data_IF_959336860823
#
_entry.id   IF_959336860823
#
_cell.length_a   1.000
_cell.length_b   1.000
_cell.length_c   1.000
_cell.angle_alpha   90.00
_cell.angle_beta   90.00
_cell.angle_gamma   90.00
#
_symmetry.space_group_name_H-M   'P 1'
#
loop_
_entity.id
_entity.type
_entity.pdbx_description
1 polymer ?
#
# COMPACT_ATOMS: atom_id res chain seq x y z
N UNK A 1 36.43 -12.74 79.29
CA UNK A 1 35.91 -11.92 78.35
C UNK A 1 35.63 -13.21 77.21
N UNK A 2 33.81 -12.56 77.06
CA UNK A 2 33.35 -13.45 76.34
C UNK A 2 33.65 -14.54 74.41
N UNK A 3 32.97 -15.43 74.60
CA UNK A 3 32.52 -16.04 73.35
C UNK A 3 32.58 -14.73 71.94
N UNK A 4 33.09 -15.82 70.85
CA UNK A 4 33.05 -15.35 69.64
C UNK A 4 33.61 -15.89 68.50
N UNK A 5 33.74 -17.13 68.78
CA UNK A 5 34.16 -18.00 67.49
C UNK A 5 33.47 -19.11 67.36
N UNK A 6 32.57 -19.29 66.53
CA UNK A 6 31.73 -20.48 65.58
C UNK A 6 30.86 -19.98 65.05
N UNK A 7 30.61 -18.70 64.62
CA UNK A 7 29.79 -18.15 63.91
C UNK A 7 30.20 -17.90 62.27
N UNK A 8 31.45 -18.14 61.76
CA UNK A 8 31.62 -18.10 60.65
C UNK A 8 31.67 -19.25 59.12
N UNK A 9 31.80 -20.32 59.74
CA UNK A 9 31.55 -21.66 59.04
C UNK A 9 30.46 -21.59 58.60
N UNK A 10 29.02 -21.23 59.67
CA UNK A 10 28.16 -21.61 59.34
C UNK A 10 27.25 -20.90 58.33
N UNK A 11 27.55 -19.56 58.13
CA UNK A 11 27.36 -18.31 57.15
C UNK A 11 27.63 -18.73 55.52
N UNK A 12 29.06 -19.09 55.52
CA UNK A 12 29.76 -19.82 54.26
C UNK A 12 28.89 -20.80 53.50
N UNK A 13 28.95 -21.91 54.42
CA UNK A 13 28.11 -23.09 53.84
C UNK A 13 26.45 -22.75 54.03
N UNK A 14 26.00 -21.93 54.55
CA UNK A 14 24.83 -21.61 53.98
C UNK A 14 24.34 -20.29 53.17
N UNK A 15 25.14 -19.67 52.67
CA UNK A 15 25.47 -18.92 51.24
C UNK A 15 25.61 -19.62 50.23
N UNK A 16 26.69 -20.42 50.18
CA UNK A 16 26.89 -21.81 49.37
C UNK A 16 25.92 -22.47 48.89
N UNK A 17 24.93 -22.92 49.67
CA UNK A 17 24.03 -23.96 50.06
C UNK A 17 22.65 -23.41 49.49
N UNK A 18 22.43 -21.83 50.05
CA UNK A 18 21.13 -20.37 48.97
C UNK A 18 21.49 -20.73 47.76
N UNK A 19 23.10 -20.21 47.34
CA UNK A 19 23.54 -19.79 45.69
C UNK A 19 23.30 -21.07 44.83
N UNK A 20 23.46 -22.26 45.32
CA UNK A 20 23.00 -23.77 45.09
C UNK A 20 21.72 -24.12 44.85
N UNK A 21 21.06 -23.75 45.77
CA UNK A 21 19.58 -24.01 45.87
C UNK A 21 18.87 -22.65 44.92
N UNK A 22 19.21 -21.68 44.61
CA UNK A 22 18.76 -20.55 44.19
C UNK A 22 19.06 -21.28 42.70
N UNK A 23 20.52 -21.71 42.47
CA UNK A 23 20.53 -22.07 41.17
C UNK A 23 19.91 -23.40 40.64
N UNK A 24 19.85 -23.97 41.59
CA UNK A 24 18.24 -25.35 40.93
C UNK A 24 17.43 -24.99 40.75
N UNK A 25 16.93 -24.14 42.31
CA UNK A 25 15.49 -23.87 41.96
C UNK A 25 15.48 -22.94 40.36
N UNK A 26 16.49 -22.27 39.48
CA UNK A 26 16.68 -21.66 38.34
C UNK A 26 16.86 -22.34 37.37
N UNK A 27 17.70 -23.38 37.61
CA UNK A 27 17.67 -24.01 36.17
C UNK A 27 15.96 -24.85 36.28
N UNK A 28 16.14 -25.52 37.45
CA UNK A 28 14.51 -26.03 37.70
C UNK A 28 13.28 -25.48 37.24
N UNK A 29 12.85 -24.34 37.43
CA UNK A 29 12.55 -22.86 36.56
C UNK A 29 12.31 -22.53 35.12
N UNK A 30 13.70 -22.46 34.71
CA UNK A 30 14.11 -22.76 33.06
C UNK A 30 14.11 -23.66 32.39
N UNK A 31 14.20 -24.92 33.01
CA UNK A 31 14.58 -26.04 31.89
C UNK A 31 15.67 -26.35 31.47
N UNK A 32 15.80 -27.83 30.63
CA UNK A 32 17.00 -27.89 29.76
C UNK A 32 16.87 -27.38 28.35
N UNK A 33 17.76 -27.29 27.45
CA UNK A 33 17.37 -26.48 26.04
C UNK A 33 17.92 -28.00 25.60
N UNK A 34 17.10 -28.37 24.45
CA UNK A 34 17.50 -29.15 23.17
C UNK A 34 17.39 -28.90 22.09
N UNK A 35 18.45 -29.45 21.59
CA UNK A 35 19.18 -29.08 19.99
C UNK A 35 19.02 -30.20 19.10
N UNK A 36 17.57 -30.26 18.02
CA UNK A 36 18.01 -31.31 17.40
C UNK A 36 18.15 -30.69 16.32
N UNK A 37 18.60 -31.39 15.49
CA UNK A 37 19.05 -31.48 13.84
C UNK A 37 18.48 -32.37 13.25
N UNK A 38 17.71 -32.41 11.96
CA UNK A 38 17.22 -33.21 11.11
C UNK A 38 17.11 -32.77 9.62
N UNK A 39 17.09 -33.64 8.76
CA UNK A 39 16.71 -33.60 7.10
C UNK A 39 15.44 -33.54 7.21
N UNK A 40 14.53 -32.24 6.10
CA UNK A 40 13.54 -31.95 6.33
C UNK A 40 12.41 -33.07 5.17
N UNK A 41 11.55 -33.69 5.13
CA UNK A 41 11.35 -35.18 4.71
C UNK A 41 11.03 -34.35 3.34
N UNK A 42 10.05 -32.90 3.20
CA UNK A 42 9.51 -32.43 1.91
C UNK A 42 10.99 -32.06 0.73
N UNK A 43 11.60 -31.43 1.72
CA UNK A 43 12.89 -30.42 1.07
C UNK A 43 14.44 -31.28 1.04
N UNK A 44 14.65 -32.24 0.58
CA UNK A 44 16.31 -33.03 0.47
C UNK A 44 17.75 -32.84 1.23
N UNK A 45 17.41 -31.49 0.38
CA UNK A 45 18.58 -30.78 0.87
C UNK A 45 18.76 -29.27 2.22
N UNK A 46 17.56 -29.70 3.20
CA UNK A 46 17.04 -28.53 3.45
C UNK A 46 17.27 -29.43 5.02
N UNK A 47 18.05 -29.03 5.85
CA UNK A 47 17.84 -29.52 7.32
C UNK A 47 16.91 -28.56 8.10
N UNK A 48 16.12 -28.84 9.07
CA UNK A 48 15.62 -28.21 10.14
C UNK A 48 16.23 -28.33 11.50
N UNK A 49 16.76 -27.25 12.12
CA UNK A 49 16.61 -27.03 13.57
C UNK A 49 16.06 -26.86 14.31
N UNK A 50 15.93 -27.55 15.92
CA UNK A 50 14.66 -27.52 16.52
C UNK A 50 15.24 -26.87 17.60
N UNK A 51 15.12 -26.08 18.15
CA UNK A 51 15.60 -25.75 19.83
C UNK A 51 14.14 -25.73 20.59
N UNK A 52 14.31 -26.52 21.47
CA UNK A 52 13.00 -26.93 22.49
C UNK A 52 13.65 -26.53 24.05
N UNK A 53 12.53 -25.86 24.99
CA UNK A 53 12.93 -26.19 26.24
C UNK A 53 11.68 -25.92 26.67
N UNK A 54 11.34 -27.10 27.71
CA UNK A 54 10.12 -27.00 28.23
C UNK A 54 9.80 -26.93 29.50
N UNK A 55 10.69 -25.92 30.06
CA UNK A 55 11.12 -25.26 31.42
C UNK A 55 9.97 -25.18 32.20
N UNK A 56 9.50 -25.22 33.76
CA UNK A 56 8.52 -24.50 34.45
C UNK A 56 7.57 -23.16 33.94
N UNK A 57 8.53 -22.02 33.89
CA UNK A 57 7.84 -20.85 33.96
C UNK A 57 9.03 -20.06 32.17
N UNK A 58 9.50 -20.88 31.90
CA UNK A 58 10.13 -20.44 30.57
C UNK A 58 10.36 -21.39 29.45
N UNK A 59 9.33 -21.49 28.01
CA UNK A 59 9.35 -22.22 27.42
C UNK A 59 9.28 -21.85 25.71
N UNK A 60 10.18 -22.05 24.96
CA UNK A 60 10.37 -22.14 23.80
C UNK A 60 10.43 -23.21 22.96
N UNK A 61 9.65 -23.13 21.67
CA UNK A 61 10.07 -23.88 20.12
C UNK A 61 10.87 -23.14 19.30
N UNK A 62 11.59 -23.06 18.68
CA UNK A 62 12.43 -22.24 17.85
C UNK A 62 12.67 -23.11 16.84
N UNK A 63 12.30 -23.56 15.49
CA UNK A 63 12.35 -24.28 14.48
C UNK A 63 13.05 -23.16 12.94
N UNK A 64 14.10 -23.42 12.67
CA UNK A 64 14.48 -23.03 11.22
C UNK A 64 15.56 -23.87 10.09
N UNK A 65 15.06 -23.50 8.75
CA UNK A 65 15.82 -23.96 7.63
C UNK A 65 16.68 -24.22 7.90
N UNK A 66 18.20 -24.93 7.26
CA UNK A 66 19.40 -24.62 6.81
C UNK A 66 19.50 -25.13 5.60
N UNK A 67 19.96 -24.24 4.47
CA UNK A 67 19.73 -24.98 3.07
C UNK A 67 21.14 -25.06 2.52
N UNK A 68 22.49 -25.10 3.80
CA UNK A 68 23.69 -25.24 3.55
C UNK A 68 24.31 -24.01 2.28
N UNK A 69 24.02 -23.08 2.53
CA UNK A 69 23.77 -21.68 1.63
C UNK A 69 24.47 -20.46 3.14
N UNK A 70 26.11 -20.35 3.07
CA UNK A 70 26.29 -19.82 4.30
C UNK A 70 25.64 -18.12 4.43
N UNK A 71 25.66 -17.59 3.74
CA UNK A 71 24.95 -16.25 4.04
C UNK A 71 23.63 -16.23 4.29
N UNK A 72 22.73 -17.15 3.62
CA UNK A 72 21.32 -17.68 3.69
C UNK A 72 21.02 -18.40 5.15
N UNK A 73 21.70 -19.35 5.22
CA UNK A 73 21.93 -19.81 6.50
C UNK A 73 22.15 -18.64 8.08
N UNK A 74 23.24 -18.09 7.46
CA UNK A 74 23.63 -17.09 8.92
C UNK A 74 22.68 -16.23 8.63
N UNK A 75 21.71 -15.61 8.38
CA UNK A 75 20.70 -14.12 8.62
C UNK A 75 19.16 -15.26 8.94
N UNK A 76 19.23 -16.41 8.66
CA UNK A 76 18.18 -17.02 9.59
C UNK A 76 18.72 -17.17 11.18
N UNK A 77 19.73 -18.02 10.87
CA UNK A 77 20.32 -18.23 12.45
C UNK A 77 20.44 -17.10 13.50
N UNK A 78 20.91 -15.66 12.24
CA UNK A 78 20.77 -14.25 13.39
C UNK A 78 19.33 -14.27 13.55
N UNK A 79 18.08 -14.53 12.77
CA UNK A 79 17.02 -13.99 13.18
C UNK A 79 16.69 -14.74 14.03
N UNK A 80 16.57 -16.29 14.36
CA UNK A 80 16.15 -16.84 15.18
C UNK A 80 17.07 -16.59 16.28
N UNK A 81 18.48 -16.90 16.65
CA UNK A 81 19.05 -16.43 17.80
C UNK A 81 18.35 -14.80 18.39
N UNK A 82 18.59 -14.11 17.30
CA UNK A 82 18.33 -12.61 18.52
C UNK A 82 16.88 -13.00 19.01
N UNK A 83 16.07 -13.27 18.11
CA UNK A 83 14.86 -13.09 19.02
C UNK A 83 14.77 -14.46 20.10
N UNK A 84 15.63 -15.25 19.92
CA UNK A 84 15.35 -16.39 21.33
C UNK A 84 16.03 -15.88 22.51
N UNK A 85 17.60 -14.98 22.19
CA UNK A 85 18.48 -14.32 23.31
C UNK A 85 17.71 -13.10 23.60
N UNK A 86 16.71 -12.41 23.21
CA UNK A 86 16.21 -11.33 23.56
C UNK A 86 15.11 -11.61 24.55
N UNK A 87 14.34 -12.93 23.72
CA UNK A 87 13.33 -13.20 24.88
C UNK A 87 14.19 -13.66 25.94
N UNK A 88 15.01 -14.54 26.04
CA UNK A 88 15.46 -15.11 27.63
C UNK A 88 16.25 -13.88 28.27
N UNK A 89 16.69 -12.66 27.68
CA UNK A 89 16.91 -11.35 28.57
C UNK A 89 15.72 -11.13 29.39
N UNK A 90 14.42 -10.97 28.78
CA UNK A 90 13.40 -10.31 28.93
C UNK A 90 13.24 -11.06 30.07
N UNK A 91 13.21 -12.74 29.95
CA UNK A 91 12.72 -13.37 31.37
C UNK A 91 13.70 -13.05 32.12
N UNK A 92 14.94 -13.31 31.88
CA UNK A 92 16.22 -12.93 33.64
C UNK A 92 15.88 -11.75 33.99
N UNK A 93 15.21 -10.73 33.53
CA UNK A 93 15.14 -9.52 34.28
C UNK A 93 13.52 -9.49 34.54
N UNK A 94 12.96 -10.46 34.43
CA UNK A 94 11.15 -10.38 35.13
C UNK A 94 11.34 -10.80 36.54
N UNK A 95 10.74 -9.84 37.67
CA UNK A 95 10.64 -9.93 38.41
C UNK A 95 9.24 -10.98 39.69
N UNK A 96 8.12 -10.97 38.70
CA UNK A 96 7.25 -11.46 39.24
C UNK A 96 6.80 -12.99 38.05
N UNK A 97 7.60 -13.78 38.26
CA UNK A 97 7.24 -14.87 37.49
C UNK A 97 6.59 -16.45 38.22
N UNK A 98 5.52 -16.87 37.71
CA UNK A 98 4.70 -17.77 38.21
C UNK A 98 4.43 -18.70 37.16
N UNK A 99 3.26 -19.52 37.35
CA UNK A 99 2.36 -20.52 36.59
C UNK A 99 1.51 -19.88 36.01
N UNK A 100 0.99 -18.96 36.43
CA UNK A 100 -0.15 -18.11 35.34
C UNK A 100 0.64 -17.05 34.95
N UNK A 101 1.94 -16.83 34.94
CA UNK A 101 2.97 -15.69 33.64
C UNK A 101 3.78 -15.94 33.45
N UNK A 102 3.91 -17.70 32.68
CA UNK A 102 4.87 -18.37 31.85
C UNK A 102 5.08 -17.49 30.88
N UNK A 103 6.64 -17.61 30.36
CA UNK A 103 7.36 -16.73 29.29
C UNK A 103 6.70 -18.27 28.22
N UNK A 104 6.64 -17.79 26.65
CA UNK A 104 6.33 -18.30 25.78
C UNK A 104 6.70 -17.96 24.72
N UNK A 105 7.84 -17.98 23.74
CA UNK A 105 8.38 -18.59 22.70
C UNK A 105 8.30 -18.90 21.85
N UNK A 106 7.44 -18.96 20.49
CA UNK A 106 7.31 -19.83 19.26
C UNK A 106 8.08 -19.09 18.25
N UNK A 107 8.77 -19.76 17.57
CA UNK A 107 9.38 -19.35 16.19
C UNK A 107 9.13 -20.35 15.14
N UNK A 108 8.31 -20.50 14.29
CA UNK A 108 8.25 -21.35 12.98
C UNK A 108 8.22 -20.48 11.76
N UNK A 109 8.44 -21.90 10.76
CA UNK A 109 8.64 -20.97 9.33
C UNK A 109 7.77 -22.10 8.65
N UNK A 110 7.10 -21.39 7.07
CA UNK A 110 6.37 -22.01 5.68
C UNK A 110 7.18 -21.61 4.94
N UNK A 111 8.10 -22.89 4.08
CA UNK A 111 8.71 -22.80 3.38
C UNK A 111 7.56 -22.20 1.96
N UNK A 112 7.53 -21.18 1.98
CA UNK A 112 6.04 -20.83 1.09
C UNK A 112 6.53 -21.16 -0.44
N UNK A 113 8.00 -21.07 -0.91
CA UNK A 113 8.97 -20.95 -2.42
C UNK A 113 9.56 -21.36 -1.86
N UNK A 114 10.41 -22.64 -2.62
CA UNK A 114 11.56 -23.27 -2.83
C UNK A 114 11.98 -23.89 -4.43
N UNK A 115 12.86 -22.97 -5.07
CA UNK A 115 12.84 -23.46 -6.75
C UNK A 115 14.13 -23.58 -7.07
N UNK A 116 14.80 -24.02 -8.28
CA UNK A 116 16.45 -23.64 -8.49
C UNK A 116 16.49 -22.45 -8.34
N UNK A 117 16.16 -21.16 -9.10
CA UNK A 117 16.34 -20.23 -8.69
C UNK A 117 16.07 -19.39 -7.68
N UNK A 118 15.30 -19.60 -7.07
CA UNK A 118 15.09 -18.83 -5.22
C UNK A 118 13.84 -19.91 -4.65
N UNK A 119 14.33 -19.59 -2.94
CA UNK A 119 13.64 -19.56 -2.13
C UNK A 119 12.59 -19.02 -1.37
N UNK A 120 11.64 -18.74 -0.67
CA UNK A 120 10.65 -17.55 0.26
C UNK A 120 10.58 -18.36 1.28
N UNK A 121 10.98 -17.79 2.38
CA UNK A 121 11.17 -18.51 3.90
C UNK A 121 10.19 -17.34 4.58
N UNK A 122 8.91 -17.51 5.18
CA UNK A 122 7.85 -16.82 5.87
C UNK A 122 8.14 -17.52 7.46
N UNK A 123 8.63 -16.74 8.15
CA UNK A 123 8.75 -16.80 9.86
C UNK A 123 7.33 -16.47 10.54
N UNK A 124 6.82 -17.42 11.49
CA UNK A 124 6.00 -16.41 12.29
C UNK A 124 6.53 -16.94 13.87
N UNK A 125 6.81 -15.48 14.38
CA UNK A 125 7.35 -15.39 16.26
C UNK A 125 6.23 -14.88 16.69
N UNK A 126 5.69 -15.65 17.36
CA UNK A 126 5.05 -15.82 19.15
C UNK A 126 5.41 -15.52 19.97
N UNK A 127 5.28 -13.98 20.89
CA UNK A 127 6.00 -13.84 21.94
C UNK A 127 4.75 -13.58 23.08
N UNK A 128 5.26 -14.49 23.93
CA UNK A 128 4.14 -13.77 25.30
C UNK A 128 5.16 -14.24 26.91
N UNK A 129 5.39 -13.03 27.41
CA UNK A 129 6.31 -12.29 28.27
C UNK A 129 5.07 -11.98 29.84
N UNK A 130 4.36 -12.86 30.35
CA UNK A 130 3.38 -13.19 31.24
C UNK A 130 2.79 -11.59 31.30
N UNK A 131 2.48 -10.96 30.73
CA UNK A 131 1.91 -9.79 30.60
C UNK A 131 0.88 -9.65 29.42
N UNK A 132 -0.58 -8.87 29.96
CA UNK A 132 -1.31 -8.48 28.44
C UNK A 132 -1.51 -10.07 27.45
N UNK A 133 -2.17 -9.74 26.14
CA UNK A 133 -2.08 -10.95 25.25
C UNK A 133 -1.13 -10.91 24.27
N UNK A 134 -0.82 -12.19 23.83
CA UNK A 134 0.47 -12.58 23.03
C UNK A 134 0.71 -11.57 22.31
N UNK A 135 2.24 -11.77 21.48
CA UNK A 135 2.49 -10.75 20.37
C UNK A 135 2.72 -11.89 19.32
N UNK A 136 2.28 -11.86 17.70
CA UNK A 136 2.37 -12.54 16.59
C UNK A 136 3.14 -11.11 15.95
N UNK A 137 4.57 -12.06 15.15
CA UNK A 137 5.19 -11.16 14.34
C UNK A 137 5.41 -12.40 12.96
N UNK A 138 5.77 -11.40 11.65
CA UNK A 138 5.85 -12.34 10.82
C UNK A 138 6.92 -11.60 9.63
N UNK A 139 8.07 -12.58 9.05
CA UNK A 139 8.92 -11.96 8.64
C UNK A 139 9.25 -12.74 7.18
N UNK A 140 9.29 -12.37 6.30
CA UNK A 140 9.61 -12.74 4.59
C UNK A 140 10.73 -12.52 4.18
N UNK A 141 11.89 -13.77 4.21
CA UNK A 141 12.87 -13.82 3.40
C UNK A 141 12.86 -14.24 2.21
N UNK A 142 13.25 -13.85 1.78
CA UNK A 142 13.16 -14.11 -0.43
C UNK A 142 14.98 -13.85 -0.41
N UNK A 143 15.69 -15.43 -1.37
CA UNK A 143 17.05 -15.63 -1.70
C UNK A 143 17.06 -15.87 -2.89
N UNK A 144 18.00 -15.14 -4.04
CA UNK A 144 18.37 -15.90 -4.90
C UNK A 144 19.59 -16.52 -5.19
N UNK A 145 18.92 -18.33 -5.30
CA UNK A 145 20.42 -18.86 -5.25
C UNK A 145 21.41 -18.38 -6.51
N UNK A 146 21.04 -17.88 -7.46
CA UNK A 146 22.05 -17.72 -8.57
C UNK A 146 22.56 -16.47 -8.47
N UNK A 147 22.23 -15.99 -7.73
CA UNK A 147 22.57 -14.44 -7.79
C UNK A 147 23.92 -14.25 -6.28
N UNK A 148 23.26 -15.37 -5.26
CA UNK A 148 23.91 -15.32 -3.82
C UNK A 148 23.34 -14.27 -3.49
N UNK A 149 22.38 -13.55 -3.43
CA UNK A 149 21.65 -12.48 -2.57
C UNK A 149 20.27 -12.47 -2.06
N UNK A 150 19.80 -11.48 -0.72
CA UNK A 150 18.73 -11.65 -0.65
C UNK A 150 17.68 -10.34 -2.18
N UNK A 151 16.57 -11.06 -1.98
CA UNK A 151 15.31 -10.18 -2.71
C UNK A 151 14.90 -8.96 -1.95
N UNK A 152 14.89 -7.66 -2.01
CA UNK A 152 14.22 -6.49 -2.34
C UNK A 152 12.56 -6.89 -2.93
N UNK A 153 11.86 -6.18 -2.92
CA UNK A 153 11.10 -5.67 -4.07
C UNK A 153 11.02 -5.14 -4.91
N UNK A 154 12.19 -4.24 -5.09
CA UNK A 154 12.95 -3.28 -5.68
C UNK A 154 13.88 -4.58 -7.10
N UNK A 155 14.08 -5.78 -6.82
CA UNK A 155 15.23 -6.32 -7.33
C UNK A 155 14.23 -7.53 -8.24
N UNK A 156 13.28 -7.35 -7.82
CA UNK A 156 11.80 -8.14 -9.08
C UNK A 156 11.83 -7.23 -10.49
N UNK A 157 11.94 -5.71 -10.67
CA UNK A 157 11.64 -5.10 -11.09
C UNK A 157 12.62 -4.29 -12.44
N UNK A 158 12.30 -3.72 -13.18
CA UNK A 158 13.28 -3.68 -14.10
C UNK A 158 13.48 -1.91 -13.73
N UNK A 159 14.91 -1.24 -13.75
CA UNK A 159 15.15 -0.20 -13.04
C UNK A 159 14.21 0.85 -14.15
N UNK A 160 13.54 2.25 -13.34
CA UNK A 160 13.23 2.90 -13.78
C UNK A 160 11.54 2.76 -14.24
N UNK A 161 10.85 1.86 -14.13
CA UNK A 161 9.92 1.58 -13.98
C UNK A 161 8.62 2.01 -12.55
N UNK A 162 7.69 2.46 -12.87
CA UNK A 162 6.98 2.60 -11.78
C UNK A 162 6.26 1.59 -11.31
N UNK A 163 7.18 0.76 -10.78
CA UNK A 163 5.97 -0.54 -10.69
C UNK A 163 5.71 -0.47 -8.75
N UNK A 164 6.12 0.34 -8.19
CA UNK A 164 5.18 0.59 -7.04
C UNK A 164 3.98 0.78 -6.98
N UNK A 165 4.03 2.39 -8.18
CA UNK A 165 2.27 2.74 -8.66
C UNK A 165 1.22 1.55 -9.15
N UNK A 166 2.07 0.81 -9.88
CA UNK A 166 1.66 -0.52 -10.45
C UNK A 166 0.92 -1.31 -9.26
N UNK A 167 1.60 -1.98 -8.97
CA UNK A 167 1.91 -2.57 -7.31
C UNK A 167 0.51 -2.21 -6.26
N UNK A 168 0.85 -0.66 -6.09
CA UNK A 168 -0.42 -0.06 -5.46
C UNK A 168 -1.64 -0.27 -6.13
N UNK A 169 -1.91 0.27 -7.56
CA UNK A 169 -3.07 0.14 -7.87
C UNK A 169 -4.13 -1.18 -7.94
N UNK A 170 -2.82 -2.12 -8.26
CA UNK A 170 -3.69 -3.16 -8.55
C UNK A 170 -3.78 -3.98 -6.98
N UNK A 171 -3.15 -3.79 -6.34
CA UNK A 171 -3.69 -4.28 -4.94
C UNK A 171 -4.96 -3.31 -3.78
N UNK A 172 -4.80 -2.02 -4.60
CA UNK A 172 -6.16 -1.43 -4.09
C UNK A 172 -7.28 -1.59 -4.59
N UNK A 173 -7.02 -2.03 -5.80
CA UNK A 173 -8.03 -2.06 -6.66
C UNK A 173 -9.18 -3.63 -6.17
N UNK A 174 -7.97 -4.46 -5.64
CA UNK A 174 -8.34 -6.06 -5.90
C UNK A 174 -8.48 -5.80 -4.20
N UNK A 175 -8.31 -5.55 -3.39
CA UNK A 175 -8.38 -5.43 -1.93
C UNK A 175 -9.96 -4.42 -1.64
N UNK A 176 -10.22 -3.72 -2.61
CA UNK A 176 -11.37 -2.81 -2.21
C UNK A 176 -12.44 -3.13 -2.79
N UNK A 177 -12.51 -4.70 -3.53
CA UNK A 177 -13.51 -5.28 -3.78
C UNK A 177 -14.63 -5.95 -2.45
N UNK A 178 -13.16 -6.12 -1.28
CA UNK A 178 -13.61 -6.75 -0.40
C UNK A 178 -14.67 -5.75 0.68
N UNK A 179 -15.60 -5.16 0.91
CA UNK A 179 -16.67 -4.47 2.36
C UNK A 179 -16.42 -4.89 3.25
N UNK A 180 -15.44 -5.93 3.17
CA UNK A 180 -14.89 -5.75 4.88
C UNK A 180 -13.82 -5.03 5.25
N UNK A 181 -12.41 -5.36 4.31
CA UNK A 181 -11.71 -4.16 4.27
C UNK A 181 -11.63 -3.02 3.60
N UNK A 182 -12.70 -2.73 2.94
CA UNK A 182 -12.74 -1.05 2.35
C UNK A 182 -13.69 -0.32 3.09
N UNK A 183 -14.07 -0.77 4.68
CA UNK A 183 -15.06 0.02 5.56
C UNK A 183 -14.13 1.55 6.11
N UNK A 184 -12.49 1.18 6.17
CA UNK A 184 -11.68 2.38 6.49
C UNK A 184 -11.09 2.74 5.02
N UNK A 185 -11.29 3.41 4.41
CA UNK A 185 -10.62 3.54 2.81
C UNK A 185 -9.70 4.10 2.83
N UNK A 186 -9.72 4.72 4.20
CA UNK A 186 -7.94 5.72 4.46
C UNK A 186 -7.05 5.04 4.42
N UNK A 187 -7.37 4.18 5.69
CA UNK A 187 -6.06 2.44 6.00
C UNK A 187 -5.98 2.40 4.72
N UNK A 188 -6.75 1.84 4.17
CA UNK A 188 -6.22 0.54 2.71
C UNK A 188 -5.49 1.23 2.34
N UNK A 189 -5.89 2.96 1.46
CA UNK A 189 -5.00 3.54 0.60
C UNK A 189 -4.11 3.84 1.17
N UNK A 190 -3.51 4.29 2.54
CA UNK A 190 -2.49 4.28 3.20
C UNK A 190 -1.66 3.15 3.20
N UNK A 191 -2.10 2.00 3.40
CA UNK A 191 -1.80 0.48 3.46
C UNK A 191 -1.28 0.13 1.96
N UNK A 192 -1.50 0.53 1.16
CA UNK A 192 -1.75 0.40 -0.36
C UNK A 192 -1.07 0.97 -0.89
N UNK A 193 -0.30 2.35 -0.20
CA UNK A 193 0.58 3.44 -1.01
C UNK A 193 1.57 2.88 -1.97
N UNK A 194 1.91 3.55 -2.82
CA UNK A 194 3.05 3.17 -3.38
C UNK A 194 4.75 3.14 -3.12
N UNK A 195 4.84 2.85 -1.70
CA UNK A 195 6.01 2.60 -1.22
C UNK A 195 6.38 1.27 -1.04
N UNK A 196 8.24 1.44 -0.98
CA UNK A 196 8.65 -0.22 -0.74
C UNK A 196 8.08 -0.70 0.52
N UNK A 197 8.15 0.25 1.86
CA UNK A 197 8.12 -0.49 3.31
C UNK A 197 6.53 -1.29 2.70
N UNK A 198 5.20 -0.75 2.09
CA UNK A 198 4.18 -1.27 2.30
C UNK A 198 4.08 -2.60 1.40
N UNK A 199 4.95 -2.56 0.61
CA UNK A 199 5.63 -3.84 -0.66
C UNK A 199 6.90 -4.56 0.06
N UNK A 200 7.38 -4.49 1.29
CA UNK A 200 8.65 -5.24 1.91
C UNK A 200 8.39 -6.98 1.95
N UNK A 201 7.00 -6.98 2.73
CA UNK A 201 6.57 -8.58 2.88
C UNK A 201 6.09 -8.71 1.75
N UNK A 202 6.90 -9.55 0.97
CA UNK A 202 6.46 -10.84 -0.33
C UNK A 202 6.74 -12.13 -0.64
N UNK A 203 6.35 -13.09 -0.76
CA UNK A 203 6.95 -14.64 -1.70
C UNK A 203 7.17 -14.24 -3.35
N UNK A 204 8.22 -14.63 -3.95
CA UNK A 204 8.43 -14.30 -4.94
C UNK A 204 7.99 -16.42 -4.87
N UNK A 205 6.67 -16.46 -5.77
CA UNK A 205 6.09 -17.87 -5.96
C UNK A 205 6.39 -18.29 -7.43
N UNK A 206 5.88 -19.66 -7.69
CA UNK A 206 6.06 -19.63 -9.06
C UNK A 206 5.23 -18.57 -10.27
N UNK A 207 3.63 -18.90 -9.80
CA UNK A 207 2.80 -18.02 -11.27
C UNK A 207 2.46 -16.96 -10.26
N UNK A 208 3.18 -16.03 -9.09
CA UNK A 208 2.69 -14.98 -8.54
C UNK A 208 3.67 -14.63 -7.38
N UNK A 209 3.92 -13.27 -7.79
CA UNK A 209 4.48 -12.64 -6.28
C UNK A 209 3.37 -12.37 -5.28
N UNK A 210 3.11 -12.76 -4.30
CA UNK A 210 1.87 -12.67 -2.71
C UNK A 210 2.55 -11.86 -2.11
N UNK A 211 1.79 -10.76 -2.36
CA UNK A 211 2.29 -10.06 -0.69
C UNK A 211 1.37 -10.15 0.17
N UNK A 212 2.05 -9.81 1.92
CA UNK A 212 1.87 -10.04 3.22
C UNK A 212 1.14 -8.31 3.73
N UNK A 213 0.43 -8.39 4.25
CA UNK A 213 -0.23 -6.95 4.86
C UNK A 213 -0.29 -7.27 6.70
N UNK A 214 0.74 -7.20 7.40
CA UNK A 214 0.02 -7.62 8.55
C UNK A 214 -0.83 -7.23 9.02
N UNK A 215 -1.47 -6.97 10.54
CA UNK A 215 -2.48 -6.57 11.12
C UNK A 215 -2.45 -4.86 11.23
N UNK A 216 -3.71 -4.36 11.21
CA UNK A 216 -3.39 -2.87 10.68
C UNK A 216 -2.78 -2.17 9.69
N UNK A 217 -2.06 -2.79 8.92
CA UNK A 217 -1.76 -2.25 7.53
C UNK A 217 -2.82 -1.39 6.40
N UNK A 218 -4.02 -2.74 5.94
CA UNK A 218 -4.47 -2.67 5.36
C UNK A 218 -6.37 -2.74 5.73
N UNK A 219 -6.35 -2.57 6.81
CA UNK A 219 -7.79 -3.81 7.48
C UNK A 219 -7.45 -3.10 9.02
N UNK A 220 -8.91 -3.17 9.63
CA UNK A 220 -8.90 -3.57 10.78
C UNK A 220 -8.22 -4.14 11.86
N UNK A 221 -7.42 -4.29 13.10
CA UNK A 221 -6.81 -5.03 13.47
C UNK A 221 -7.41 -6.77 13.48
N UNK A 222 -8.82 -6.78 14.21
CA UNK A 222 -9.44 -8.14 14.41
C UNK A 222 -9.42 -8.87 12.96
N UNK A 223 -9.50 -7.97 11.75
CA UNK A 223 -9.46 -8.58 10.93
C UNK A 223 -7.77 -9.79 10.60
N UNK A 224 -7.17 -8.87 11.22
CA UNK A 224 -5.81 -9.72 10.96
C UNK A 224 -5.30 -9.52 9.83
N UNK A 225 -3.81 -10.40 9.76
CA UNK A 225 -2.84 -9.98 8.38
C UNK A 225 -3.86 -10.32 7.08
N UNK A 226 -3.45 -9.69 6.46
CA UNK A 226 -4.27 -10.10 4.87
C UNK A 226 -3.31 -10.42 3.72
N UNK A 227 -3.61 -10.84 2.60
CA UNK A 227 -2.55 -11.45 1.66
C UNK A 227 -3.58 -11.33 0.47
N UNK A 228 -2.42 -10.56 -0.95
CA UNK A 228 -2.88 -10.75 -1.89
C UNK A 228 -1.79 -10.92 -2.96
N UNK A 229 -2.10 -12.58 -3.67
CA UNK A 229 -1.26 -12.91 -4.53
C UNK A 229 -1.46 -11.92 -6.26
N UNK A 230 -0.43 -10.96 -6.92
CA UNK A 230 -0.26 -10.64 -7.83
C UNK A 230 0.13 -12.06 -8.78
N UNK A 231 -0.76 -12.00 -10.19
CA UNK A 231 0.07 -13.53 -11.21
C UNK A 231 0.91 -12.61 -11.61
N UNK A 232 2.34 -13.14 -11.54
CA UNK A 232 2.64 -12.69 -12.66
C UNK A 232 3.11 -12.47 -14.26
N UNK A 233 2.09 -12.72 -14.59
CA UNK A 233 2.02 -12.02 -16.45
C UNK A 233 1.15 -10.64 -15.88
N UNK A 234 0.88 -10.33 -15.48
CA UNK A 234 -0.04 -9.12 -14.83
C UNK A 234 1.26 -7.90 -14.97
N UNK A 235 2.39 -8.63 -14.73
CA UNK A 235 3.71 -7.87 -14.54
C UNK A 235 4.92 -7.88 -15.80
N UNK A 236 4.74 -8.71 -16.26
CA UNK A 236 5.47 -9.11 -17.51
C UNK A 236 6.05 -7.63 -18.13
N UNK A 237 5.45 -6.50 -18.06
CA UNK A 237 6.55 -5.31 -18.79
C UNK A 237 7.40 -4.30 -17.96
N UNK A 238 7.19 -5.16 -16.64
CA UNK A 238 7.89 -4.29 -15.60
C UNK A 238 9.01 -5.71 -14.97
N UNK A 239 8.56 -6.83 -14.83
CA UNK A 239 9.37 -7.67 -14.14
C UNK A 239 10.15 -8.11 -15.24
N UNK A 240 11.77 -8.42 -14.11
CA UNK A 240 12.79 -8.97 -14.97
C UNK A 240 12.54 -10.23 -15.23
N UNK A 241 12.72 -10.76 -16.86
CA UNK A 241 13.31 -11.73 -17.21
C UNK A 241 12.93 -13.17 -16.37
N UNK A 242 14.31 -13.22 -15.33
CA UNK A 242 14.82 -14.31 -14.69
C UNK A 242 13.52 -14.77 -13.58
N UNK A 243 12.54 -13.98 -13.29
CA UNK A 243 11.75 -14.29 -12.49
C UNK A 243 10.35 -14.28 -13.11
N UNK A 244 10.41 -14.21 -14.13
CA UNK A 244 9.19 -15.21 -14.91
C UNK A 244 9.10 -16.14 -15.69
N UNK A 245 10.84 -16.76 -15.41
CA UNK A 245 11.26 -18.10 -16.23
C UNK A 245 10.30 -19.30 -15.12
N UNK A 246 9.62 -20.00 -15.98
CA UNK A 246 9.02 -21.13 -15.16
C UNK A 246 9.49 -22.23 -15.17
N UNK A 247 10.66 -22.84 -15.96
CA UNK A 247 11.43 -23.34 -15.09
C UNK A 247 12.46 -23.34 -14.23
N UNK A 248 12.78 -22.72 -14.08
CA UNK A 248 14.06 -21.85 -12.86
C UNK A 248 13.01 -22.48 -11.76
N UNK A 249 11.83 -21.09 -11.79
CA UNK A 249 11.08 -20.64 -10.45
C UNK A 249 9.88 -21.88 -10.45
N UNK A 250 10.17 -23.15 -11.09
CA UNK A 250 8.95 -24.36 -10.51
C UNK A 250 9.54 -24.51 -9.28
N UNK A 251 8.30 -24.33 -8.06
CA UNK A 251 8.19 -25.14 -7.02
C UNK A 251 8.86 -26.40 -6.80
N UNK A 252 9.76 -26.86 -5.99
CA UNK A 252 9.84 -28.07 -5.62
C UNK A 252 8.51 -28.98 -5.22
N UNK A 253 7.70 -28.04 -4.03
CA UNK A 253 6.46 -28.46 -3.57
C UNK A 253 5.19 -27.96 -4.26
N UNK A 254 3.96 -28.31 -4.03
CA UNK A 254 3.06 -28.02 -4.14
C UNK A 254 2.76 -26.43 -3.19
N UNK A 255 2.61 -25.52 -3.98
CA UNK A 255 2.52 -24.02 -3.27
C UNK A 255 0.97 -23.95 -2.68
N UNK A 256 0.60 -23.53 -1.57
CA UNK A 256 -0.93 -23.42 -1.43
C UNK A 256 -1.45 -22.39 -2.23
N UNK A 257 -2.93 -22.80 -2.56
CA UNK A 257 -3.60 -21.52 -3.07
C UNK A 257 -3.75 -20.46 -2.35
N UNK A 258 -3.32 -18.97 -3.03
CA UNK A 258 -3.64 -17.83 -2.26
C UNK A 258 -5.20 -17.56 -1.45
N UNK A 259 -5.03 -17.29 -0.55
CA UNK A 259 -6.70 -16.53 -0.19
C UNK A 259 -7.48 -15.92 -1.19
N UNK A 260 -6.47 -14.62 -1.57
CA UNK A 260 -6.95 -13.97 -2.88
C UNK A 260 -5.86 -13.54 -3.94
N UNK A 261 -6.30 -13.24 -5.06
CA UNK A 261 -5.36 -13.29 -5.82
C UNK A 261 -6.08 -12.08 -7.26
N UNK A 262 -4.91 -11.22 -8.00
CA UNK A 262 -5.28 -10.51 -8.84
C UNK A 262 -4.63 -11.61 -10.13
N UNK A 263 -5.63 -11.87 -11.03
CA UNK A 263 -5.28 -12.58 -12.25
C UNK A 263 -5.94 -11.74 -13.32
N UNK A 264 -6.22 -10.64 -13.54
CA UNK A 264 -6.66 -9.65 -14.21
C UNK A 264 -6.09 -8.25 -13.90
N UNK A 265 -5.56 -7.62 -14.88
CA UNK A 265 -5.77 -6.37 -14.68
C UNK A 265 -6.84 -5.34 -13.79
N UNK A 266 -6.75 -4.78 -12.65
CA UNK A 266 -8.40 -4.06 -12.48
C UNK A 266 -8.43 -3.08 -14.03
N UNK A 267 -10.11 -3.44 -14.75
CA UNK A 267 -10.05 -2.62 -15.61
C UNK A 267 -10.44 -0.96 -15.33
N UNK A 268 -9.22 -0.37 -16.39
CA UNK A 268 -9.63 1.09 -16.17
C UNK A 268 -10.89 1.02 -17.71
N UNK A 269 -11.62 1.83 -17.33
CA UNK A 269 -13.15 2.11 -18.40
C UNK A 269 -12.60 1.84 -19.45
N UNK A 270 -12.92 1.03 -20.01
CA UNK A 270 -12.69 0.87 -21.37
C UNK A 270 -13.45 1.75 -22.59
N UNK A 271 -12.60 2.65 -22.52
CA UNK A 271 -12.73 4.07 -23.49
C UNK A 271 -13.43 3.50 -24.77
N UNK A 272 -14.36 3.95 -25.24
CA UNK A 272 -14.67 3.56 -27.30
C UNK A 272 -13.54 4.78 -28.09
N UNK A 273 -12.85 4.14 -28.96
CA UNK A 273 -12.35 4.99 -29.31
C UNK A 273 -13.16 5.85 -30.32
N UNK A 274 -14.13 5.10 -31.11
CA UNK A 274 -14.78 5.47 -32.01
C UNK A 274 -16.49 6.06 -31.67
N UNK A 275 -16.42 6.08 -30.30
CA UNK A 275 -17.37 7.08 -29.34
C UNK A 275 -16.98 8.86 -29.08
N UNK A 276 -17.62 9.49 -29.43
CA UNK A 276 -17.67 10.82 -29.09
C UNK A 276 -17.69 10.62 -27.57
N UNK A 277 -16.54 11.54 -27.15
CA UNK A 277 -15.43 11.83 -25.63
C UNK A 277 -15.70 12.78 -25.48
N UNK A 278 -16.18 13.69 -24.51
CA UNK A 278 -16.07 15.25 -23.73
C UNK A 278 -15.33 14.78 -22.38
N UNK A 279 -14.77 16.10 -21.67
CA UNK A 279 -14.26 15.99 -20.38
C UNK A 279 -15.06 17.11 -20.33
N UNK A 280 -15.89 17.04 -18.90
CA UNK A 280 -16.59 17.87 -18.12
C UNK A 280 -15.26 18.15 -16.94
N UNK A 281 -15.37 19.41 -16.58
CA UNK A 281 -14.62 19.63 -15.75
C UNK A 281 -15.08 20.83 -14.60
N UNK A 282 -14.60 21.07 -12.96
CA UNK A 282 -15.20 21.82 -12.51
C UNK A 282 -14.27 22.50 -11.42
N UNK A 283 -13.83 23.73 -11.24
CA UNK A 283 -12.95 24.48 -10.78
C UNK A 283 -13.32 24.94 -9.52
N UNK A 284 -12.73 25.24 -8.69
CA UNK A 284 -13.06 26.07 -7.09
C UNK A 284 -12.96 25.26 -6.04
N UNK A 285 -13.86 23.85 -6.17
CA UNK A 285 -13.87 22.79 -5.36
C UNK A 285 -13.15 22.63 -4.22
N UNK A 286 -13.52 21.54 -3.25
CA UNK A 286 -14.84 20.69 -3.22
C UNK A 286 -15.88 22.07 -2.51
N UNK A 287 -17.03 21.73 -2.33
CA UNK A 287 -18.39 22.37 -1.90
C UNK A 287 -19.27 21.22 -1.94
N UNK A 288 -19.55 20.63 -0.47
CA UNK A 288 -20.44 19.77 -0.28
C UNK A 288 -21.77 19.67 -0.93
N UNK A 289 -22.07 20.98 -0.63
CA UNK A 289 -23.52 21.14 -1.32
C UNK A 289 -23.64 20.84 -2.73
N UNK A 290 -22.80 21.53 -3.69
CA UNK A 290 -22.85 21.37 -4.68
C UNK A 290 -22.14 20.10 -5.07
N UNK A 291 -21.16 19.86 -5.10
CA UNK A 291 -20.20 18.84 -5.59
C UNK A 291 -20.67 17.27 -5.36
N UNK A 292 -21.45 17.27 -4.32
CA UNK A 292 -22.32 15.60 -4.39
C UNK A 292 -23.05 15.63 -5.35
N UNK A 293 -24.34 16.64 -5.29
CA UNK A 293 -25.03 16.52 -6.45
C UNK A 293 -24.81 16.02 -7.92
N UNK A 294 -23.50 17.05 -8.14
CA UNK A 294 -22.64 16.32 -9.96
C UNK A 294 -21.93 15.43 -9.48
N UNK A 295 -21.78 14.44 -8.51
CA UNK A 295 -21.07 13.15 -8.45
C UNK A 295 -22.19 12.25 -8.57
N UNK A 296 -23.48 12.45 -7.85
CA UNK A 296 -24.41 11.72 -8.20
C UNK A 296 -24.97 11.81 -9.54
N UNK A 297 -25.22 12.63 -10.42
CA UNK A 297 -25.51 12.42 -12.12
C UNK A 297 -24.52 12.13 -12.83
N UNK A 298 -22.98 12.16 -12.47
CA UNK A 298 -22.34 11.45 -13.02
C UNK A 298 -22.20 10.27 -12.63
N UNK A 299 -22.25 9.71 -11.92
CA UNK A 299 -22.49 7.59 -11.06
C UNK A 299 -23.79 7.57 -11.70
N UNK A 300 -25.16 8.26 -12.06
CA UNK A 300 -26.10 7.83 -12.49
C UNK A 300 -26.07 7.04 -14.20
N UNK A 301 -25.36 7.79 -14.86
CA UNK A 301 -25.07 8.46 -16.14
C UNK A 301 -23.37 7.00 -16.36
N UNK A 302 -22.86 7.01 -15.39
CA UNK A 302 -21.85 6.05 -15.11
C UNK A 302 -21.15 7.07 -16.37
N UNK A 303 -20.50 8.13 -15.96
CA UNK A 303 -19.78 9.35 -16.34
C UNK A 303 -18.70 9.86 -15.55
N UNK A 304 -17.79 9.99 -15.52
CA UNK A 304 -16.61 10.71 -15.16
C UNK A 304 -16.56 12.20 -15.71
N UNK A 305 -16.09 12.97 -14.55
CA UNK A 305 -15.30 14.55 -14.78
C UNK A 305 -13.89 14.72 -13.84
N UNK A 306 -13.39 15.70 -14.14
CA UNK A 306 -12.40 16.22 -13.58
C UNK A 306 -12.40 17.15 -12.47
N UNK A 307 -12.09 17.44 -11.36
CA UNK A 307 -12.59 18.48 -10.44
C UNK A 307 -11.02 19.18 -9.90
N UNK A 308 -10.98 20.57 -10.61
CA UNK A 308 -9.58 20.79 -10.25
C UNK A 308 -9.67 21.98 -8.63
N UNK A 309 -9.18 21.03 -7.84
CA UNK A 309 -9.54 21.94 -6.15
C UNK A 309 -8.56 22.74 -6.20
N UNK A 310 -9.33 23.26 -4.73
CA UNK A 310 -8.13 24.84 -4.24
C UNK A 310 -7.63 23.79 -2.79
N UNK A 311 -6.60 23.75 -2.95
CA UNK A 311 -5.82 23.45 -1.65
C UNK A 311 -6.42 23.96 -0.12
N UNK A 312 -7.02 24.93 -0.17
CA UNK A 312 -7.60 25.82 0.70
C UNK A 312 -8.78 25.26 1.14
N UNK A 313 -9.61 24.36 0.03
CA UNK A 313 -11.21 24.09 0.36
C UNK A 313 -10.64 22.47 0.54
N UNK A 314 -9.84 21.25 0.02
CA UNK A 314 -9.17 20.09 0.45
C UNK A 314 -9.40 20.41 2.20
N UNK A 315 -8.58 21.60 2.68
CA UNK A 315 -8.35 21.60 4.18
C UNK A 315 -9.53 21.28 4.82
N UNK A 316 -10.47 22.22 4.37
CA UNK A 316 -11.95 22.02 4.83
C UNK A 316 -12.85 20.37 4.92
N UNK A 317 -12.88 20.24 3.39
CA UNK A 317 -13.17 18.99 2.82
C UNK A 317 -12.98 17.92 2.57
N UNK A 318 -11.66 17.29 3.38
CA UNK A 318 -10.76 15.95 2.87
C UNK A 318 -11.55 14.64 2.16
N UNK A 319 -12.62 14.74 2.74
CA UNK A 319 -13.66 13.26 2.84
C UNK A 319 -14.24 13.44 1.93
N UNK A 320 -14.33 14.62 0.94
CA UNK A 320 -15.04 15.18 -0.50
C UNK A 320 -14.03 14.32 -1.48
N UNK A 321 -12.91 14.58 -1.10
CA UNK A 321 -11.75 14.19 -2.51
C UNK A 321 -12.21 11.86 -2.54
N UNK A 322 -12.24 11.87 -1.46
CA UNK A 322 -12.39 10.25 -1.31
C UNK A 322 -14.09 9.79 -2.10
N UNK A 323 -14.80 10.72 -2.12
CA UNK A 323 -16.29 10.41 -2.36
C UNK A 323 -15.83 10.57 -4.21
N UNK A 324 -15.12 12.41 -4.67
CA UNK A 324 -15.04 12.07 -5.72
C UNK A 324 -14.00 10.79 -6.77
N UNK A 325 -13.07 10.40 -6.29
CA UNK A 325 -12.14 9.11 -6.70
C UNK A 325 -12.80 7.97 -6.89
N UNK A 326 -13.68 7.75 -5.75
CA UNK A 326 -14.40 6.54 -5.49
C UNK A 326 -15.41 6.67 -6.52
N UNK A 327 -15.98 7.79 -6.88
CA UNK A 327 -16.75 7.47 -8.48
C UNK A 327 -16.27 7.54 -9.67
N UNK A 328 -14.87 7.34 -9.74
CA UNK A 328 -13.99 6.86 -10.85
C UNK A 328 -13.83 8.35 -11.51
N UNK A 329 -13.70 9.26 -10.54
CA UNK A 329 -13.47 10.79 -11.55
C UNK A 329 -12.06 11.16 -11.01
N UNK A 330 -11.40 11.92 -11.61
CA UNK A 330 -10.11 12.79 -11.53
C UNK A 330 -9.89 13.94 -10.67
N UNK A 331 -9.14 13.97 -9.59
CA UNK A 331 -8.45 15.37 -8.94
C UNK A 331 -7.20 15.86 -9.73
N UNK A 332 -7.68 17.35 -9.96
CA UNK A 332 -7.03 18.11 -10.58
C UNK A 332 -6.62 19.08 -9.21
N UNK A 333 -5.26 20.12 -9.89
CA UNK A 333 -4.82 20.71 -8.62
C UNK A 333 -5.36 22.21 -9.58
N UNK A 334 -5.30 22.89 -8.28
CA UNK A 334 -6.01 24.52 -8.81
C UNK A 334 -5.19 25.17 -8.42
N UNK A 335 -4.66 25.76 -7.49
CA UNK A 335 -3.38 26.35 -6.46
C UNK A 335 -4.03 26.33 -5.54
N UNK A 336 -3.38 26.91 -4.13
CA UNK A 336 -3.94 26.95 -3.17
C UNK A 336 -5.51 28.07 -2.61
N UNK A 337 -5.30 29.20 -2.87
CA UNK A 337 -6.07 30.11 -2.91
C UNK A 337 -6.53 30.92 -3.96
N UNK A 338 -6.30 30.68 -5.08
CA UNK A 338 -6.67 31.21 -6.66
C UNK A 338 -6.20 32.15 -6.63
N UNK A 339 -4.94 32.66 -6.25
CA UNK A 339 -4.41 33.41 -7.03
C UNK A 339 -3.74 33.75 -8.54
N UNK A 340 -3.84 35.35 -9.49
CA UNK A 340 -3.52 34.99 -10.41
C UNK A 340 -1.75 34.64 -10.24
N UNK A 341 -1.55 33.62 -11.04
CA UNK A 341 0.03 33.29 -10.69
C UNK A 341 1.09 33.69 -11.23
N UNK A 342 0.76 34.39 -12.41
CA UNK A 342 1.36 35.59 -13.77
C UNK A 342 1.80 36.61 -12.64
N UNK A 343 1.11 36.80 -11.74
CA UNK A 343 1.19 38.27 -10.92
C UNK A 343 2.05 37.98 -9.81
N UNK A 344 2.78 36.72 -9.58
CA UNK A 344 3.27 36.68 -8.21
C UNK A 344 5.17 36.30 -8.57
N UNK A 345 6.15 36.09 -7.94
CA UNK A 345 7.33 35.77 -7.93
C UNK A 345 7.32 33.87 -8.03
N UNK A 346 7.63 33.30 -8.91
CA UNK A 346 7.70 32.31 -9.32
C UNK A 346 7.90 31.41 -8.10
N UNK A 347 8.57 31.34 -7.19
CA UNK A 347 8.88 30.55 -5.84
C UNK A 347 7.48 30.31 -5.36
N UNK A 348 6.85 32.06 -4.96
CA UNK A 348 5.34 31.79 -4.64
C UNK A 348 4.35 30.80 -5.65
N UNK A 349 4.53 31.21 -6.45
CA UNK A 349 3.68 30.32 -7.69
C UNK A 349 3.38 29.07 -7.36
N UNK A 350 4.74 28.49 -7.27
CA UNK A 350 5.60 27.23 -7.03
C UNK A 350 5.12 26.76 -6.06
N UNK A 351 4.92 27.47 -4.89
CA UNK A 351 4.86 27.15 -3.58
C UNK A 351 2.93 27.08 -3.00
N UNK A 352 2.47 27.39 -4.34
CA UNK A 352 0.97 27.96 -4.60
C UNK A 352 0.25 26.79 -4.69
N UNK A 353 0.85 26.03 -5.89
CA UNK A 353 0.89 24.43 -6.38
C UNK A 353 0.97 23.35 -5.75
N UNK A 354 2.45 23.12 -4.86
CA UNK A 354 3.11 22.16 -4.10
C UNK A 354 2.48 21.97 -2.68
N UNK A 355 2.19 23.04 -2.18
CA UNK A 355 0.90 22.75 -0.84
C UNK A 355 -0.03 22.21 -1.34
N UNK A 356 -0.87 22.73 -2.40
CA UNK A 356 -2.14 21.62 -2.51
C UNK A 356 -1.93 20.68 -3.21
N UNK A 357 -0.64 19.91 -3.76
CA UNK A 357 -0.48 18.83 -4.17
C UNK A 357 -0.45 17.99 -2.87
N UNK A 358 0.57 18.47 -1.79
CA UNK A 358 0.69 17.99 -0.82
C UNK A 358 -1.04 17.60 0.17
N UNK A 359 -1.61 18.47 0.15
CA UNK A 359 -2.86 18.27 1.09
C UNK A 359 -3.79 17.32 0.54
N UNK A 360 -3.84 17.07 -1.10
CA UNK A 360 -4.45 16.11 -2.02
C UNK A 360 -3.94 14.70 -1.26
N UNK A 361 -2.75 14.71 -1.46
CA UNK A 361 -1.97 13.27 -1.13
C UNK A 361 -2.17 12.73 0.56
N UNK A 362 -2.65 14.41 1.16
CA UNK A 362 -2.47 13.69 2.36
C UNK A 362 -4.17 13.24 2.62
N UNK A 363 -4.82 13.73 2.25
CA UNK A 363 -6.50 13.87 2.30
C UNK A 363 -7.04 12.51 1.29
N UNK A 364 -6.20 12.26 0.88
CA UNK A 364 -6.75 11.04 -0.48
C UNK A 364 -5.66 9.69 -1.08
N UNK A 365 -4.34 9.87 -0.68
CA UNK A 365 -3.24 9.60 -1.48
C UNK A 365 -3.42 9.35 -2.76
N UNK A 366 -4.10 10.09 -3.55
CA UNK A 366 -3.53 10.65 -4.48
C UNK A 366 -3.04 12.08 -4.92
N UNK A 367 -2.01 11.29 -5.74
CA UNK A 367 -1.13 12.68 -6.46
C UNK A 367 -1.82 12.86 -7.96
N UNK A 368 -2.38 14.42 -7.99
CA UNK A 368 -2.72 14.83 -8.99
C UNK A 368 -1.49 15.36 -10.00
N UNK A 369 -2.00 14.89 -11.69
CA UNK A 369 -1.07 14.72 -12.20
C UNK A 369 -1.26 16.33 -13.70
N UNK A 370 -2.49 16.72 -13.47
CA UNK A 370 -2.61 17.81 -13.91
C UNK A 370 -3.56 19.11 -13.25
N UNK A 371 -2.77 20.10 -13.87
CA UNK A 371 -2.62 21.52 -12.87
C UNK A 371 -3.36 22.07 -13.87
N UNK A 372 -4.34 22.85 -13.38
CA UNK A 372 -5.20 24.20 -13.73
C UNK A 372 -4.77 25.76 -13.46
N UNK A 373 -4.14 26.74 -13.85
CA UNK A 373 -3.86 27.72 -13.32
C UNK A 373 -5.14 28.54 -13.21
N UNK A 374 -5.51 29.06 -11.87
CA UNK A 374 -6.57 30.34 -11.76
C UNK A 374 -6.85 31.14 -12.85
N UNK A 375 -7.97 31.71 -13.46
CA UNK A 375 -7.74 32.78 -14.94
C UNK A 375 -7.29 32.12 -15.81
N UNK A 376 -6.85 30.71 -16.15
CA UNK A 376 -5.69 30.52 -16.73
C UNK A 376 -4.44 31.05 -17.28
N UNK A 377 -4.24 31.87 -16.34
CA UNK A 377 -3.27 32.85 -16.43
C UNK A 377 -2.05 32.12 -16.14
N UNK A 378 -1.01 31.47 -17.00
CA UNK A 378 0.32 30.93 -16.79
C UNK A 378 1.46 31.07 -18.08
N UNK A 379 2.44 30.75 -17.74
CA UNK A 379 3.51 31.39 -18.92
C UNK A 379 4.62 29.82 -18.87
N UNK A 380 5.50 30.18 -19.93
CA UNK A 380 6.39 29.14 -19.57
C UNK A 380 7.12 28.96 -18.28
N UNK A 381 7.76 29.78 -17.96
CA UNK A 381 8.41 29.76 -16.26
C UNK A 381 7.44 29.01 -15.44
N UNK A 382 6.66 29.30 -15.17
CA UNK A 382 5.12 28.48 -14.37
C UNK A 382 5.09 27.02 -14.74
N UNK A 383 4.96 26.73 -15.76
CA UNK A 383 4.68 25.54 -16.34
C UNK A 383 6.01 24.52 -16.31
N UNK A 384 7.44 25.04 -16.49
CA UNK A 384 8.62 24.36 -16.26
C UNK A 384 8.79 23.93 -14.56
N UNK A 385 8.52 24.71 -13.98
CA UNK A 385 8.81 25.47 -12.23
C UNK A 385 7.48 24.07 -11.40
N UNK A 386 6.62 24.28 -12.17
CA UNK A 386 5.25 23.30 -11.48
C UNK A 386 5.43 21.50 -11.63
N UNK A 387 6.33 21.56 -12.84
CA UNK A 387 6.68 20.36 -13.29
C UNK A 387 5.08 19.31 -13.72
N UNK A 388 3.81 19.58 -13.45
CA UNK A 388 2.92 19.42 -14.24
C UNK A 388 2.49 19.70 -15.24
N UNK A 389 1.30 18.75 -15.89
CA UNK A 389 0.45 18.90 -17.23
C UNK A 389 -0.37 19.91 -17.11
N UNK A 390 -0.64 21.26 -17.55
CA UNK A 390 -0.96 22.53 -17.77
C UNK A 390 -2.73 21.92 -18.59
N UNK A 391 -3.56 21.82 -18.01
CA UNK A 391 -4.91 21.62 -18.43
C UNK A 391 -5.48 22.96 -18.70
N UNK A 392 -6.16 23.31 -19.68
CA UNK A 392 -7.23 24.29 -19.91
C UNK A 392 -8.63 23.79 -20.31
N UNK A 393 -9.04 24.65 -21.25
CA UNK A 393 -10.14 24.23 -21.67
C UNK A 393 -10.70 25.05 -22.94
N UNK A 394 -11.61 24.05 -23.47
CA UNK A 394 -12.06 24.40 -25.00
C UNK A 394 -13.62 25.73 -24.87
N UNK A 395 -14.31 25.36 -23.64
CA UNK A 395 -15.79 25.43 -23.74
C UNK A 395 -15.81 26.08 -22.13
N UNK A 396 -16.08 27.96 -22.48
CA UNK A 396 -16.44 28.67 -21.12
C UNK A 396 -17.93 29.31 -20.96
N UNK A 397 -18.46 28.84 -20.71
CA UNK A 397 -20.03 28.81 -20.32
C UNK A 397 -20.12 30.70 -19.68
N UNK A 398 -19.66 30.75 -18.80
CA UNK A 398 -19.16 31.88 -17.67
C UNK A 398 -20.14 31.67 -16.53
N UNK A 399 -20.38 30.38 -16.58
CA UNK A 399 -21.35 29.86 -15.17
C UNK A 399 -20.75 30.76 -13.74
N UNK A 400 -19.70 31.21 -13.48
CA UNK A 400 -19.16 32.33 -12.58
C UNK A 400 -19.86 33.84 -12.75
N UNK A 401 -20.36 33.88 -13.78
CA UNK A 401 -20.88 35.18 -14.13
C UNK A 401 -22.18 35.26 -14.65
N UNK A 402 -22.98 34.28 -15.61
CA UNK A 402 -23.94 34.19 -15.68
C UNK A 402 -24.91 33.44 -14.98
N UNK A 403 -24.92 32.84 -13.86
CA UNK A 403 -25.32 32.06 -12.98
C UNK A 403 -27.01 31.83 -13.06
N UNK A 404 -27.12 31.47 -14.05
CA UNK A 404 -28.47 31.02 -15.21
C UNK A 404 -28.18 29.57 -15.33
N UNK A 405 -28.81 28.54 -14.62
CA UNK A 405 -28.78 27.26 -15.03
C UNK A 405 -29.35 26.69 -16.67
N UNK A 406 -30.30 27.32 -17.13
CA UNK A 406 -30.78 26.84 -18.15
C UNK A 406 -30.03 27.46 -19.70
N UNK A 407 -29.56 28.98 -19.12
CA UNK A 407 -28.37 29.45 -20.17
C UNK A 407 -27.23 28.50 -20.06
N UNK A 408 -26.68 28.46 -19.29
CA UNK A 408 -25.01 27.67 -18.71
C UNK A 408 -25.43 25.67 -19.68
N UNK A 409 -26.92 25.67 -19.48
CA UNK A 409 -26.58 23.94 -20.34
C UNK A 409 -26.82 24.34 -21.46
N UNK A 410 -27.69 25.11 -22.12
CA UNK A 410 -27.57 25.54 -23.60
C UNK A 410 -26.35 26.00 -24.51
N UNK A 411 -25.45 26.73 -23.67
CA UNK A 411 -24.64 27.08 -24.46
C UNK A 411 -23.45 25.87 -24.35
N UNK A 412 -23.27 25.28 -23.18
CA UNK A 412 -22.22 23.95 -23.40
C UNK A 412 -22.90 23.03 -24.10
N UNK A 413 -24.27 22.69 -24.13
CA UNK A 413 -24.77 21.52 -25.40
C UNK A 413 -24.85 22.46 -26.81
N UNK A 414 -24.46 23.89 -26.76
CA UNK A 414 -24.74 24.15 -28.13
C UNK A 414 -23.02 24.29 -28.55
N UNK A 415 -21.83 24.19 -27.85
CA UNK A 415 -20.61 24.20 -28.05
C UNK A 415 -20.18 22.87 -27.69
N UNK A 416 -20.52 21.81 -27.45
CA UNK A 416 -20.14 20.57 -27.00
C UNK A 416 -19.69 19.89 -28.08
N UNK A 417 -18.29 19.04 -28.11
CA UNK A 417 -18.03 18.49 -29.58
C UNK A 417 -16.86 17.07 -29.30
N UNK A 418 -16.89 16.62 -29.72
CA UNK A 418 -15.73 15.46 -29.79
C UNK A 418 -14.46 15.81 -29.15
N UNK A 419 -13.73 15.48 -28.02
CA UNK A 419 -12.66 15.96 -28.03
C UNK A 419 -12.39 17.41 -26.96
N UNK A 420 -13.39 17.52 -26.53
CA UNK A 420 -13.29 19.01 -26.24
C UNK A 420 -13.42 18.65 -24.21
N UNK A 421 -12.48 19.98 -24.11
CA UNK A 421 -13.22 20.25 -22.70
C UNK A 421 -13.77 21.35 -22.28
N UNK A 422 -15.01 20.98 -21.23
CA UNK A 422 -16.08 22.07 -20.65
C UNK A 422 -14.78 22.70 -19.66
N UNK A 423 -15.06 23.95 -18.74
CA UNK A 423 -15.09 24.70 -17.55
C UNK A 423 -16.22 24.72 -17.35
N UNK A 424 -16.54 24.60 -16.19
CA UNK A 424 -17.32 24.76 -14.90
C UNK A 424 -16.68 25.13 -13.42
N UNK A 425 -18.01 25.56 -12.71
CA UNK A 425 -17.30 25.82 -11.32
C UNK A 425 -18.16 24.89 -10.29
N UNK A 426 -17.79 24.23 -9.62
CA UNK A 426 -18.69 23.18 -9.09
C UNK A 426 -18.76 23.95 -7.50
N UNK A 427 -18.96 25.14 -7.44
CA UNK A 427 -19.55 25.67 -6.06
C UNK A 427 -20.56 26.76 -6.06
N UNK A 428 -21.34 26.73 -7.44
CA UNK A 428 -22.93 27.34 -7.16
C UNK A 428 -23.89 26.41 -7.52
N UNK A 429 -24.99 26.91 -7.15
CA UNK A 429 -25.92 25.98 -6.79
C UNK A 429 -26.58 26.18 -8.38
N UNK A 430 -26.85 27.07 -9.38
CA UNK A 430 -27.08 27.17 -10.56
C UNK A 430 -25.89 26.43 -11.62
N UNK A 431 -24.40 26.52 -11.37
CA UNK A 431 -23.69 25.20 -11.93
C UNK A 431 -24.01 24.00 -11.73
N UNK A 432 -24.27 23.53 -10.48
CA UNK A 432 -24.84 22.10 -10.06
C UNK A 432 -25.96 21.13 -10.65
N UNK A 433 -26.71 22.61 -10.93
CA UNK A 433 -27.97 22.47 -12.11
C UNK A 433 -27.83 22.45 -13.38
N UNK A 434 -27.23 23.24 -13.79
CA UNK A 434 -26.72 22.46 -15.07
C UNK A 434 -26.00 21.41 -15.32
N UNK A 435 -24.64 21.38 -14.84
CA UNK A 435 -24.46 20.27 -14.55
C UNK A 435 -25.23 19.00 -15.10
N UNK A 436 -25.71 18.47 -13.76
CA UNK A 436 -26.84 17.67 -13.71
C UNK A 436 -27.92 17.40 -15.37
N UNK A 437 -27.98 18.73 -16.42
CA UNK A 437 -28.56 18.49 -17.05
C UNK A 437 -27.87 17.82 -18.24
N UNK A 438 -26.64 18.85 -18.14
CA UNK A 438 -25.72 18.30 -19.30
C UNK A 438 -25.08 16.77 -19.39
N UNK A 439 -25.01 16.76 -17.90
CA UNK A 439 -24.23 15.25 -18.08
C UNK A 439 -25.43 14.10 -18.33
N UNK A 440 -26.58 14.21 -18.53
CA UNK A 440 -27.59 13.70 -18.89
C UNK A 440 -28.18 13.50 -20.36
N UNK A 441 -28.28 15.16 -21.02
CA UNK A 441 -27.97 15.12 -22.37
C UNK A 441 -26.90 14.62 -22.96
N UNK A 442 -25.67 15.29 -22.58
CA UNK A 442 -24.69 14.72 -23.25
C UNK A 442 -24.31 12.64 -23.64
N UNK A 443 -24.84 12.52 -22.14
CA UNK A 443 -24.95 10.78 -22.25
C UNK A 443 -25.99 10.37 -23.14
N UNK A 444 -27.11 10.98 -23.30
CA UNK A 444 -28.37 10.98 -24.47
C UNK A 444 -27.44 10.88 -25.81
N UNK A 445 -26.95 12.23 -25.46
CA UNK A 445 -26.29 12.23 -27.16
C UNK A 445 -24.59 11.01 -27.50
N UNK A 446 -24.85 10.41 -27.16
CA UNK A 446 -23.92 9.64 -27.28
C UNK A 446 -22.29 9.62 -26.65
N UNK A 447 -22.40 10.67 -26.09
CA UNK A 447 -20.90 11.02 -25.34
C UNK A 447 -20.62 10.28 -24.26
N UNK A 448 -19.11 9.87 -24.27
CA UNK A 448 -18.65 9.18 -22.80
C UNK A 448 -18.07 10.90 -22.26
N UNK A 449 -18.75 10.68 -21.32
CA UNK A 449 -18.11 11.28 -20.60
C UNK A 449 -16.52 11.27 -19.69
N UNK A 450 -15.78 11.55 -19.85
CA UNK A 450 -14.47 11.13 -19.51
C UNK A 450 -13.73 12.25 -18.77
N UNK A 451 -12.82 11.75 -17.82
CA UNK A 451 -11.27 12.40 -17.42
C UNK A 451 -10.67 12.94 -18.41
N UNK A 452 -10.14 14.28 -17.90
CA UNK A 452 -9.11 14.88 -18.93
C UNK A 452 -8.05 13.79 -19.10
N UNK A 453 -7.55 13.03 -18.00
CA UNK A 453 -6.43 11.87 -18.32
C UNK A 453 -6.63 10.87 -19.57
N UNK A 454 -8.20 10.52 -19.11
CA UNK A 454 -8.99 9.72 -19.88
C UNK A 454 -9.02 10.25 -21.79
N UNK A 455 -9.40 11.53 -22.01
CA UNK A 455 -9.64 12.27 -22.84
C UNK A 455 -8.21 12.51 -23.50
N UNK A 456 -7.08 12.47 -22.70
CA UNK A 456 -5.72 12.29 -23.94
C UNK A 456 -5.41 11.07 -24.13
N UNK A 457 -5.52 10.24 -23.10
CA UNK A 457 -5.26 9.25 -23.67
C UNK A 457 -5.98 8.31 -24.76
N UNK A 458 -7.22 8.39 -24.90
CA UNK A 458 -7.90 8.82 -26.38
C UNK A 458 -7.54 9.34 -27.45
N UNK A 459 -7.18 10.79 -27.41
CA UNK A 459 -6.91 11.74 -28.38
C UNK A 459 -5.32 10.96 -29.14
N UNK A 460 -4.69 10.01 -27.95
CA UNK A 460 -3.37 9.88 -27.93
C UNK A 460 -3.61 8.30 -29.23
N UNK A 461 -4.09 7.42 -28.49
CA UNK A 461 -4.80 6.00 -29.05
C UNK A 461 -5.52 6.10 -30.67
N UNK A 462 -6.47 7.54 -30.77
CA UNK A 462 -6.83 7.58 -31.89
C UNK A 462 -5.88 8.61 -32.55
N UNK A 463 -4.78 9.03 -32.56
CA UNK A 463 -3.86 9.61 -33.75
C UNK A 463 -3.01 8.54 -33.99
N UNK A 464 -2.48 7.40 -33.01
CA UNK A 464 -1.93 6.22 -33.48
C UNK A 464 -2.13 5.24 -33.98
N UNK A 465 -3.81 5.15 -34.53
CA UNK A 465 -4.70 4.56 -35.41
C UNK A 465 -4.62 4.86 -36.81
N UNK A 466 -4.23 6.59 -36.96
CA UNK A 466 -5.07 6.87 -37.79
C UNK A 466 -3.92 6.79 -38.68
N UNK A 467 -4.44 6.19 -40.10
CA UNK A 467 -3.09 5.89 -41.29
C UNK A 467 -2.55 6.92 -41.60
N UNK A 468 -1.27 6.45 -41.96
CA UNK A 468 -0.04 7.65 -42.06
C UNK A 468 -0.22 7.92 -43.82
N UNK A 469 -0.99 9.25 -43.54
CA UNK A 469 -1.64 10.11 -44.75
C UNK A 469 -0.35 10.45 -45.40
#
# INVERSE_FOLDING_TARGET
>A
MSLKGKWSIGLFALAIVIGVVAFFQNQQASGTEKKNVKQDTNYKNVEIVTLVNDGKFMRYAVNYPLFHQKKLDDKIQSYANSALEHFKKTFSEAKDVDENKRFELNIDYDMVHYAKQSAAIRFTTYTYTGQQNGTTNHLTINYDFQKKTFLDTKDLFLPKTNFLKKLSYITYSELQKDKTLSKDQALLQKGTAPTAQNFSQFALKEKYVEFYFPASQVADEDLGPQTLAIKKTLLKDIMKPEYMNKTKNQNEMKEPNPKRKAVKLPQKSKLDLNQKAIALTFDDGPNPATTSKILEALKENKGHATFFVLGSRVQYYPGMLADILKGGNEIGNHSYSHPLLTRLPLKEAVKQVKDTQKLIEKASGYTPTHFRPPYGGTNQNINQAVGMKVSLWDVDPEDWKVRNSQQITNHVLSHAADGRTVLMHDIYDSSAQAAVKIIHELTKQGYQLVTVSELDELKKERHEQAPVQ
#
